data_IF_499090351568
#
_entry.id   IF_499090351568
#
_cell.length_a   1.000
_cell.length_b   1.000
_cell.length_c   1.000
_cell.angle_alpha   90.00
_cell.angle_beta   90.00
_cell.angle_gamma   90.00
#
_symmetry.space_group_name_H-M   'P 1'
#
loop_
_entity.id
_entity.type
_entity.pdbx_description
1 polymer ?
#
# COMPACT_ATOMS: atom_id res chain seq x y z
N UNK A 1 4.55 23.93 -4.38
CA UNK A 1 5.27 24.36 -3.29
C UNK A 1 5.96 22.44 -3.39
N UNK A 2 7.48 22.71 -2.85
CA UNK A 2 7.94 21.31 -3.07
C UNK A 2 8.42 20.89 -1.78
N UNK A 3 8.77 19.85 -1.20
CA UNK A 3 9.05 19.86 -0.02
C UNK A 3 10.37 18.49 -0.24
N UNK A 4 11.80 18.96 0.18
CA UNK A 4 12.87 18.01 -0.07
C UNK A 4 13.95 17.50 1.00
N UNK A 5 14.14 16.03 0.70
CA UNK A 5 15.61 16.19 1.43
C UNK A 5 17.07 16.71 1.12
N UNK A 6 17.96 16.09 1.61
CA UNK A 6 19.80 16.38 1.40
C UNK A 6 19.66 15.28 -0.18
N UNK A 7 18.99 14.06 -0.35
CA UNK A 7 19.09 12.97 -0.96
C UNK A 7 18.54 13.56 -2.28
N UNK A 8 17.75 14.83 -2.11
CA UNK A 8 17.69 15.30 -3.75
C UNK A 8 17.93 16.47 -4.15
N UNK A 9 18.88 17.21 -3.35
CA UNK A 9 19.43 18.66 -3.66
C UNK A 9 19.93 18.90 -5.26
N UNK A 10 20.42 18.20 -5.68
CA UNK A 10 21.15 18.18 -7.22
C UNK A 10 19.70 18.09 -7.85
N UNK A 11 19.57 16.95 -7.80
CA UNK A 11 18.02 17.08 -8.88
C UNK A 11 17.13 17.93 -8.73
N UNK A 12 16.59 18.79 -7.71
CA UNK A 12 15.97 19.61 -7.64
C UNK A 12 16.86 20.97 -7.98
N UNK A 13 17.96 21.19 -7.78
CA UNK A 13 18.88 22.39 -8.23
C UNK A 13 18.88 22.20 -10.02
N UNK A 14 18.79 21.28 -10.70
CA UNK A 14 18.80 20.72 -12.27
C UNK A 14 17.17 21.21 -12.77
N UNK A 15 16.13 21.12 -12.20
CA UNK A 15 14.96 20.93 -12.15
C UNK A 15 14.52 22.60 -11.90
N UNK A 16 14.77 23.23 -10.76
CA UNK A 16 14.63 24.69 -10.34
C UNK A 16 14.39 25.31 -11.22
N UNK A 17 15.42 26.01 -12.32
CA UNK A 17 15.39 26.91 -13.11
C UNK A 17 14.58 26.50 -13.99
N UNK A 18 13.54 25.38 -14.67
CA UNK A 18 12.43 25.23 -15.30
C UNK A 18 11.05 24.71 -14.93
N UNK A 19 11.33 24.94 -13.47
CA UNK A 19 9.86 25.70 -13.06
C UNK A 19 8.94 27.01 -12.96
N UNK A 20 8.25 26.47 -13.39
CA UNK A 20 7.48 28.14 -13.63
C UNK A 20 6.78 28.84 -12.46
N UNK A 21 6.38 29.82 -12.56
CA UNK A 21 5.67 31.04 -11.20
C UNK A 21 5.51 30.48 -10.18
N UNK A 22 6.25 30.76 -9.01
CA UNK A 22 5.24 30.60 -8.23
C UNK A 22 5.77 29.40 -7.02
N UNK A 23 6.84 28.75 -7.91
CA UNK A 23 7.70 28.12 -6.68
C UNK A 23 7.94 28.49 -5.17
N UNK A 24 7.77 27.68 -4.60
CA UNK A 24 8.36 27.53 -3.34
C UNK A 24 9.10 26.46 -3.08
N UNK A 25 9.91 26.53 -2.63
CA UNK A 25 11.39 24.90 -2.72
C UNK A 25 11.47 25.04 -1.04
N UNK A 26 11.52 24.09 -0.32
CA UNK A 26 11.59 23.94 1.14
C UNK A 26 12.40 22.79 1.43
N UNK A 27 13.53 22.88 1.79
CA UNK A 27 14.40 22.37 2.22
C UNK A 27 14.05 21.36 3.81
N UNK A 28 14.05 20.04 3.57
CA UNK A 28 13.77 19.37 5.30
C UNK A 28 15.17 18.49 5.73
N UNK A 29 16.03 19.10 6.57
CA UNK A 29 17.62 18.35 6.90
C UNK A 29 18.49 19.98 7.05
N UNK A 30 19.55 19.53 7.30
CA UNK A 30 20.50 20.32 8.22
C UNK A 30 21.50 20.87 6.59
N UNK A 31 22.13 22.05 6.61
CA UNK A 31 22.57 22.84 5.70
C UNK A 31 21.62 23.02 4.39
N UNK A 32 20.43 23.60 4.99
CA UNK A 32 19.85 24.33 3.51
C UNK A 32 20.62 24.62 2.20
N UNK A 33 20.15 24.24 1.41
CA UNK A 33 21.25 25.01 0.09
C UNK A 33 20.19 26.43 -0.37
N UNK A 34 21.13 27.42 -1.05
CA UNK A 34 21.18 28.68 -1.10
C UNK A 34 19.54 29.11 -2.18
N UNK A 35 19.18 27.73 -2.71
CA UNK A 35 18.26 27.89 -3.86
C UNK A 35 16.77 27.68 -3.14
N UNK A 36 17.10 27.62 -1.96
CA UNK A 36 15.60 26.79 -1.30
C UNK A 36 15.35 27.52 -0.11
N UNK A 37 14.15 27.19 0.58
CA UNK A 37 14.16 27.59 2.09
C UNK A 37 14.03 27.04 3.02
N UNK A 38 14.48 26.98 4.27
CA UNK A 38 14.96 25.99 5.43
C UNK A 38 13.28 25.96 6.36
N UNK A 39 12.86 24.36 6.15
CA UNK A 39 11.51 24.49 6.26
C UNK A 39 11.34 24.68 7.63
N UNK A 40 12.14 24.37 8.64
CA UNK A 40 12.04 25.18 9.99
C UNK A 40 11.77 26.29 10.67
N UNK A 41 12.82 26.78 9.47
CA UNK A 41 12.69 28.64 9.84
C UNK A 41 12.04 29.47 9.03
N UNK A 42 11.21 28.56 7.88
CA UNK A 42 9.98 29.04 7.32
C UNK A 42 8.38 28.55 7.93
N UNK A 43 8.47 27.76 8.88
CA UNK A 43 7.06 27.34 9.39
C UNK A 43 7.37 27.96 11.00
N UNK A 44 8.74 28.46 11.78
CA UNK A 44 8.71 28.70 12.90
C UNK A 44 7.54 29.95 13.87
N UNK A 45 6.98 30.51 12.65
CA UNK A 45 6.14 31.96 12.95
C UNK A 45 5.02 31.19 12.09
N UNK A 46 4.34 30.07 11.76
CA UNK A 46 2.79 29.44 11.10
C UNK A 46 2.32 29.23 12.33
N UNK A 47 0.72 29.38 12.29
CA UNK A 47 -0.05 29.39 12.94
C UNK A 47 -0.19 27.23 12.89
N UNK A 48 -0.49 27.24 14.66
CA UNK A 48 -1.12 25.82 15.24
C UNK A 48 -2.29 25.84 14.47
N UNK A 49 -3.32 26.77 14.47
CA UNK A 49 -4.59 26.38 14.29
C UNK A 49 -4.92 25.37 12.33
N UNK A 50 -5.57 24.75 12.84
CA UNK A 50 -5.95 23.95 11.53
C UNK A 50 -6.86 25.04 10.40
N UNK A 51 -6.52 25.00 9.65
CA UNK A 51 -6.84 26.23 8.61
C UNK A 51 -8.20 25.26 8.16
N UNK A 52 -9.02 26.48 8.25
CA UNK A 52 -10.80 26.54 8.07
C UNK A 52 -11.42 25.86 6.95
N UNK A 53 -11.04 24.52 6.24
CA UNK A 53 -10.98 24.44 4.76
C UNK A 53 -12.38 22.81 5.31
N UNK A 54 -12.84 23.03 4.27
CA UNK A 54 -14.19 22.16 4.55
C UNK A 54 -13.61 20.87 3.26
N UNK A 55 -13.37 19.80 3.68
CA UNK A 55 -12.35 18.70 2.81
C UNK A 55 -13.78 17.86 2.54
N UNK A 56 -13.92 17.36 1.09
CA UNK A 56 -15.29 16.35 0.52
C UNK A 56 -14.32 15.64 0.15
N UNK A 57 -15.08 14.13 0.63
CA UNK A 57 -14.74 12.73 -0.11
C UNK A 57 -14.20 12.64 -1.70
N UNK A 58 -14.97 14.00 -2.39
CA UNK A 58 -15.03 13.70 -3.67
C UNK A 58 -13.24 15.08 -3.92
N UNK A 59 -13.10 15.41 -3.16
CA UNK A 59 -11.84 16.21 -3.20
C UNK A 59 -10.89 15.77 -3.81
N UNK A 60 -9.71 16.03 -4.74
CA UNK A 60 -9.04 15.52 -4.62
C UNK A 60 -7.41 15.84 -3.86
N UNK A 61 -6.96 14.88 -2.93
CA UNK A 61 -6.63 14.06 -2.44
C UNK A 61 -4.44 14.28 -2.70
N UNK A 62 -4.16 13.44 -3.53
CA UNK A 62 -3.11 13.10 -3.69
C UNK A 62 -2.57 12.75 -5.23
N UNK A 63 -1.50 12.85 -5.77
CA UNK A 63 -1.12 12.53 -7.40
C UNK A 63 0.18 11.58 -6.95
N UNK A 64 -0.05 10.20 -6.96
CA UNK A 64 0.76 9.29 -6.82
C UNK A 64 1.47 8.74 -8.62
N UNK A 65 3.23 8.85 -8.80
CA UNK A 65 3.56 8.07 -9.31
C UNK A 65 3.51 6.40 -9.94
N UNK A 66 3.36 5.92 -10.65
CA UNK A 66 3.37 4.79 -11.31
C UNK A 66 5.06 4.53 -11.90
N UNK A 67 5.89 3.79 -12.25
CA UNK A 67 6.41 3.11 -13.49
C UNK A 67 5.27 2.69 -14.75
N UNK A 68 5.62 3.90 -15.54
CA UNK A 68 5.01 2.82 -16.33
C UNK A 68 5.59 2.46 -17.67
N UNK A 69 4.76 1.40 -18.18
CA UNK A 69 5.78 0.31 -19.50
C UNK A 69 5.84 0.95 -20.60
N UNK A 70 5.99 2.29 -20.61
CA UNK A 70 6.11 2.95 -21.44
C UNK A 70 7.57 3.79 -21.49
N UNK A 71 7.87 3.62 -19.84
CA UNK A 71 9.26 4.24 -19.91
C UNK A 71 9.26 5.84 -18.85
N UNK A 72 7.98 6.27 -18.76
CA UNK A 72 7.87 7.92 -18.45
C UNK A 72 6.35 7.36 -17.00
N UNK A 73 7.02 7.70 -16.04
CA UNK A 73 6.35 7.56 -14.67
C UNK A 73 4.56 7.99 -15.48
N UNK A 74 3.67 7.50 -14.86
CA UNK A 74 1.71 8.19 -15.07
C UNK A 74 1.53 8.37 -13.76
N UNK A 75 0.72 9.76 -13.82
CA UNK A 75 0.79 10.74 -12.85
C UNK A 75 -0.68 9.79 -12.53
N UNK A 76 -1.18 9.48 -11.33
CA UNK A 76 -2.44 8.77 -10.66
C UNK A 76 -3.07 9.41 -9.87
N UNK A 77 -4.12 10.24 -10.13
CA UNK A 77 -4.86 11.27 -9.06
C UNK A 77 -5.87 10.61 -8.51
N UNK A 78 -5.37 10.79 -6.86
CA UNK A 78 -6.04 9.99 -6.04
C UNK A 78 -7.01 10.94 -5.05
N UNK A 79 -8.78 10.82 -4.87
CA UNK A 79 -9.67 11.47 -4.24
C UNK A 79 -9.18 11.06 -2.45
N UNK A 80 -9.52 11.85 -1.38
CA UNK A 80 -9.83 11.27 -0.36
C UNK A 80 -10.85 10.55 0.21
N UNK A 81 -11.74 10.22 -0.33
CA UNK A 81 -12.50 8.70 -0.30
C UNK A 81 -11.59 7.54 -0.52
N UNK A 82 -10.97 7.43 -1.42
CA UNK A 82 -10.12 5.90 -2.38
C UNK A 82 -9.16 6.31 -1.24
N UNK A 83 -8.73 6.89 -0.74
CA UNK A 83 -7.26 6.87 0.13
C UNK A 83 -7.88 6.16 1.50
N UNK A 84 -8.97 6.62 1.96
CA UNK A 84 -10.05 6.66 3.30
C UNK A 84 -9.88 5.13 2.92
N UNK A 85 -10.90 4.80 1.86
CA UNK A 85 -11.74 3.17 1.55
C UNK A 85 -10.57 2.36 1.54
N UNK A 86 -9.40 2.52 1.04
CA UNK A 86 -7.85 1.38 0.87
C UNK A 86 -7.41 1.16 2.72
N UNK A 87 -7.89 1.94 3.03
CA UNK A 87 -7.45 2.02 4.43
C UNK A 87 -8.03 1.23 5.23
N UNK A 88 -9.23 1.64 5.14
CA UNK A 88 -10.44 0.89 5.93
C UNK A 88 -10.71 -0.41 5.76
N UNK A 89 -10.55 -1.04 3.94
CA UNK A 89 -10.78 -2.11 3.50
C UNK A 89 -9.69 -2.97 4.45
N UNK A 90 -8.17 -2.55 4.06
CA UNK A 90 -6.61 -2.88 4.71
C UNK A 90 -7.29 -3.07 6.27
N UNK A 91 -7.60 -2.22 7.27
CA UNK A 91 -7.95 -2.19 8.69
C UNK A 91 -8.62 -3.25 9.33
N UNK A 92 -9.87 -3.49 8.26
CA UNK A 92 -10.84 -4.44 8.10
C UNK A 92 -10.52 -6.05 8.06
N UNK A 93 -9.77 -5.96 7.02
CA UNK A 93 -9.48 -7.31 6.49
C UNK A 93 -8.52 -8.13 8.07
N UNK A 94 -7.55 -6.98 8.23
CA UNK A 94 -6.23 -7.58 9.04
C UNK A 94 -6.83 -7.34 10.22
N UNK A 95 -8.24 -7.08 11.20
CA UNK A 95 -8.80 -7.03 12.54
C UNK A 95 -8.03 -6.32 13.02
N UNK A 96 -7.37 -5.10 12.48
CA UNK A 96 -6.58 -4.03 13.37
C UNK A 96 -7.00 -3.68 14.38
N UNK A 97 -6.40 -3.41 14.85
CA UNK A 97 -6.83 -2.65 16.42
C UNK A 97 -6.18 -1.60 17.04
N UNK A 98 -6.66 -0.49 18.03
CA UNK A 98 -6.34 0.52 18.69
C UNK A 98 -5.00 0.16 19.18
N UNK A 99 -4.72 -1.30 19.53
CA UNK A 99 -3.53 -1.20 20.33
C UNK A 99 -2.27 -2.27 18.96
N UNK A 100 -2.62 -2.40 18.29
CA UNK A 100 -1.60 -2.61 17.22
C UNK A 100 -0.54 -1.93 16.99
N UNK A 101 0.16 -2.24 16.57
CA UNK A 101 1.60 -1.75 16.30
C UNK A 101 2.26 -1.70 14.68
N UNK A 102 2.08 -1.18 14.07
CA UNK A 102 2.37 -1.02 12.46
C UNK A 102 3.66 -1.13 12.01
N UNK A 103 4.60 -1.72 11.73
CA UNK A 103 5.95 -1.49 10.65
C UNK A 103 6.03 -1.06 9.53
N UNK A 104 6.24 0.09 9.24
CA UNK A 104 6.12 0.85 7.84
C UNK A 104 7.93 0.58 7.37
N UNK A 105 7.95 -0.32 6.52
CA UNK A 105 9.56 -0.42 5.88
C UNK A 105 9.93 0.17 4.66
N UNK A 106 8.76 -0.09 3.92
CA UNK A 106 8.77 0.67 2.19
C UNK A 106 8.79 2.19 2.48
N UNK A 107 9.15 2.96 1.82
CA UNK A 107 8.43 3.99 1.60
C UNK A 107 7.34 4.87 1.67
N UNK A 108 6.78 5.62 2.41
CA UNK A 108 5.28 6.24 2.67
C UNK A 108 4.93 6.42 0.98
N UNK A 109 5.30 6.89 -0.04
CA UNK A 109 4.90 6.66 -1.84
C UNK A 109 4.25 5.60 -2.02
N UNK A 110 4.80 4.67 -1.65
CA UNK A 110 4.25 3.38 -2.15
C UNK A 110 2.74 2.83 -1.40
N UNK A 111 2.43 2.41 -2.15
CA UNK A 111 0.75 1.72 -2.13
C UNK A 111 0.69 1.07 -1.06
N UNK A 112 1.90 0.15 -0.74
CA UNK A 112 0.96 -0.78 0.16
C UNK A 112 1.44 -0.22 1.74
N UNK A 113 2.68 0.68 1.82
CA UNK A 113 2.93 1.16 2.90
C UNK A 113 1.77 2.33 3.69
N UNK A 114 1.32 2.88 2.10
CA UNK A 114 0.12 3.89 2.34
C UNK A 114 -1.06 2.92 3.39
N UNK A 115 -1.44 2.46 2.52
CA UNK A 115 -2.96 1.64 2.82
C UNK A 115 -2.99 1.42 4.76
N UNK A 116 -1.49 0.97 4.82
CA UNK A 116 -1.42 0.46 6.65
C UNK A 116 -1.10 1.58 7.30
N UNK A 117 -0.30 2.73 7.01
CA UNK A 117 -0.27 3.37 8.16
C UNK A 117 -1.32 4.66 7.75
N UNK A 118 -1.92 4.86 6.87
CA UNK A 118 -3.52 5.52 6.91
C UNK A 118 -4.61 4.51 7.75
N UNK A 119 -4.34 2.86 7.72
CA UNK A 119 -5.12 1.88 8.77
C UNK A 119 -4.99 2.11 9.62
N UNK A 120 -3.52 2.58 10.82
CA UNK A 120 -3.16 2.97 11.86
C UNK A 120 -3.98 4.35 11.94
N UNK A 121 -4.19 5.70 11.12
CA UNK A 121 -4.78 6.85 11.60
C UNK A 121 -6.67 6.66 11.76
N UNK A 122 -6.54 5.78 10.82
CA UNK A 122 -7.90 5.44 11.03
C UNK A 122 -8.69 4.73 12.01
N UNK A 123 -8.30 3.50 12.75
CA UNK A 123 -8.05 2.86 13.84
C UNK A 123 -7.42 3.22 15.38
N UNK A 124 -6.91 4.27 15.28
CA UNK A 124 -6.15 5.19 15.90
C UNK A 124 -5.04 3.92 16.53
N UNK A 125 -4.34 3.67 15.51
CA UNK A 125 -2.82 2.19 16.08
C UNK A 125 -1.79 3.26 15.99
N UNK A 126 -0.65 2.32 16.63
CA UNK A 126 0.24 3.34 16.22
C UNK A 126 1.14 2.61 14.54
N UNK A 127 2.01 3.55 14.18
CA UNK A 127 3.21 2.90 13.01
C UNK A 127 4.27 3.53 13.44
N UNK A 128 5.23 2.60 13.20
CA UNK A 128 6.80 3.05 13.42
C UNK A 128 7.29 3.26 11.85
N UNK A 129 7.60 4.18 11.67
CA UNK A 129 9.04 4.31 10.32
C UNK A 129 9.80 3.39 10.67
N UNK A 130 10.57 2.64 9.54
CA UNK A 130 11.71 2.06 9.68
C UNK A 130 12.50 2.40 8.26
N UNK A 131 13.52 3.39 8.80
CA UNK A 131 14.69 3.88 8.03
C UNK A 131 15.71 2.59 7.81
N UNK A 132 15.68 1.76 6.08
CA UNK A 132 16.10 0.33 6.38
C UNK A 132 15.63 -0.72 6.31
N UNK A 133 16.02 -2.01 5.91
CA UNK A 133 14.98 -3.50 5.61
C UNK A 133 16.23 -4.59 6.02
N UNK A 134 17.39 -4.38 6.77
CA UNK A 134 18.55 -5.24 7.26
C UNK A 134 17.38 -6.37 7.95
N UNK A 135 17.96 -7.56 8.03
CA UNK A 135 17.17 -8.51 9.00
C UNK A 135 17.13 -8.25 9.94
N UNK A 136 18.35 -7.36 10.71
CA UNK A 136 18.91 -6.83 11.96
C UNK A 136 17.87 -5.86 12.41
N UNK A 137 17.56 -4.82 11.52
CA UNK A 137 16.83 -4.03 11.65
C UNK A 137 15.15 -4.27 11.79
N UNK A 138 15.25 -5.04 11.13
CA UNK A 138 13.89 -5.09 10.99
C UNK A 138 12.65 -5.68 12.86
N UNK A 139 13.83 -7.00 12.86
CA UNK A 139 13.99 -7.19 14.28
C UNK A 139 14.33 -6.48 14.82
N UNK A 140 14.84 -5.40 15.62
CA UNK A 140 15.46 -4.65 16.76
C UNK A 140 13.86 -3.47 16.74
N UNK A 141 13.27 -3.13 15.75
CA UNK A 141 11.95 -2.85 15.29
C UNK A 141 11.41 -3.27 16.10
N UNK A 142 11.15 -4.88 15.58
CA UNK A 142 9.61 -5.53 16.24
C UNK A 142 9.81 -5.60 17.82
N UNK A 143 10.73 -5.72 18.00
CA UNK A 143 11.45 -6.63 19.93
C UNK A 143 11.36 -4.88 20.46
N UNK A 144 11.85 -3.99 19.91
CA UNK A 144 11.96 -2.77 20.43
C UNK A 144 10.47 -2.05 20.61
N UNK A 145 9.93 -1.83 19.50
CA UNK A 145 8.67 -0.94 19.29
C UNK A 145 7.61 -1.71 19.71
N UNK A 146 7.59 -3.37 19.93
CA UNK A 146 6.43 -4.26 19.64
C UNK A 146 5.34 -4.18 18.71
N UNK A 147 6.06 -4.03 17.70
CA UNK A 147 4.88 -4.34 16.15
C UNK A 147 3.98 -5.29 16.34
N UNK A 148 3.47 -5.34 15.80
CA UNK A 148 2.09 -6.46 15.85
C UNK A 148 1.67 -7.25 14.13
N UNK A 149 2.29 -5.83 13.57
CA UNK A 149 2.13 -6.13 12.17
C UNK A 149 3.05 -5.82 11.47
N UNK A 150 3.12 -6.74 10.60
CA UNK A 150 4.91 -6.35 9.99
C UNK A 150 4.35 -6.61 8.14
N UNK A 151 4.64 -5.46 7.39
CA UNK A 151 4.45 -5.75 5.97
C UNK A 151 5.88 -5.92 5.25
N UNK A 152 6.08 -6.91 5.28
CA UNK A 152 7.65 -7.74 4.03
C UNK A 152 7.26 -7.32 2.19
N UNK A 153 8.35 -7.05 2.04
CA UNK A 153 8.42 -8.01 0.26
C UNK A 153 9.00 -9.37 0.36
N UNK A 154 8.61 -9.79 -0.64
CA UNK A 154 9.30 -11.13 -0.48
C UNK A 154 10.70 -10.72 -0.35
N UNK A 155 11.77 -10.24 -1.01
CA UNK A 155 13.03 -10.20 -0.93
C UNK A 155 13.51 -10.03 0.24
N UNK A 156 13.03 -9.17 0.99
CA UNK A 156 13.23 -9.32 2.71
C UNK A 156 13.00 -10.28 3.17
N UNK A 157 11.68 -10.71 3.11
CA UNK A 157 11.39 -12.15 3.89
C UNK A 157 12.71 -13.35 3.55
N UNK A 158 12.77 -13.00 2.44
CA UNK A 158 14.25 -14.23 1.95
C UNK A 158 15.35 -14.25 2.82
N UNK A 159 15.24 -12.70 3.10
CA UNK A 159 16.61 -11.99 3.81
C UNK A 159 16.84 -12.84 4.93
N UNK A 160 15.37 -12.34 5.35
CA UNK A 160 15.14 -12.60 7.15
C UNK A 160 15.30 -13.95 6.99
N UNK A 161 15.10 -15.17 6.10
CA UNK A 161 14.90 -16.57 6.64
C UNK A 161 16.50 -16.95 6.17
N UNK A 162 17.02 -16.47 5.57
CA UNK A 162 18.45 -16.52 5.05
C UNK A 162 19.37 -16.49 6.20
N UNK A 163 19.04 -15.37 6.81
CA UNK A 163 19.95 -14.84 8.31
C UNK A 163 19.45 -15.86 9.26
N UNK A 164 18.44 -16.41 9.53
CA UNK A 164 18.07 -17.49 10.39
C UNK A 164 18.87 -18.56 9.89
N UNK A 165 18.82 -19.11 8.87
CA UNK A 165 19.17 -20.55 8.11
C UNK A 165 20.85 -20.89 8.16
N UNK A 166 21.60 -19.38 8.62
CA UNK A 166 22.92 -19.12 9.00
C UNK A 166 22.98 -19.04 10.47
N UNK A 167 22.03 -18.86 11.18
CA UNK A 167 22.07 -18.64 12.72
C UNK A 167 23.17 -17.17 12.75
N UNK A 168 22.97 -16.39 11.33
CA UNK A 168 22.96 -15.12 12.04
C UNK A 168 21.88 -13.67 12.47
N UNK A 169 21.23 -14.86 12.71
CA UNK A 169 20.13 -13.94 13.42
C UNK A 169 19.30 -15.27 14.10
N UNK A 170 19.26 -14.88 15.92
CA UNK A 170 18.72 -15.88 16.26
C UNK A 170 17.40 -14.86 17.07
N UNK A 171 16.18 -15.95 17.00
CA UNK A 171 14.83 -15.47 17.90
C UNK A 171 14.96 -15.24 18.74
N UNK A 172 15.70 -16.24 19.77
CA UNK A 172 15.68 -15.86 21.10
C UNK A 172 16.19 -15.05 21.69
N UNK A 173 17.23 -13.59 20.92
CA UNK A 173 17.40 -12.32 21.10
C UNK A 173 16.54 -11.13 21.06
N UNK A 174 15.10 -11.54 20.78
CA UNK A 174 13.80 -10.58 20.43
C UNK A 174 12.57 -11.31 21.06
N UNK A 175 11.77 -9.98 21.58
CA UNK A 175 10.78 -10.22 22.17
C UNK A 175 9.82 -10.17 20.24
N UNK A 176 9.33 -11.10 20.38
CA UNK A 176 8.56 -11.48 18.98
C UNK A 176 7.07 -11.90 19.38
N UNK A 177 6.61 -12.55 20.67
CA UNK A 177 5.55 -13.13 20.79
C UNK A 177 4.34 -11.92 20.35
N UNK A 178 4.20 -10.61 20.20
CA UNK A 178 3.15 -10.01 20.16
C UNK A 178 3.13 -9.99 18.51
N UNK A 179 4.29 -10.37 17.76
CA UNK A 179 4.31 -9.71 16.53
C UNK A 179 3.04 -10.79 15.92
N UNK A 180 1.94 -10.66 15.59
CA UNK A 180 1.06 -11.51 14.90
C UNK A 180 0.72 -11.81 13.62
N UNK A 181 0.75 -10.73 12.69
CA UNK A 181 0.73 -10.93 11.20
C UNK A 181 1.94 -10.54 10.46
N UNK A 182 2.52 -11.51 9.42
CA UNK A 182 3.06 -11.05 8.60
C UNK A 182 2.38 -10.68 7.35
N UNK A 183 2.26 -9.71 6.60
CA UNK A 183 1.53 -9.40 5.60
C UNK A 183 2.82 -9.24 4.56
N UNK A 184 2.75 -10.02 3.51
CA UNK A 184 3.61 -10.04 2.51
C UNK A 184 3.07 -9.77 0.93
N UNK A 185 3.49 -8.79 0.14
CA UNK A 185 2.92 -8.68 -1.47
C UNK A 185 4.09 -7.84 -2.24
N UNK A 186 3.61 -7.28 -2.96
CA UNK A 186 4.37 -6.45 -4.00
C UNK A 186 4.88 -6.71 -5.10
N UNK A 187 4.68 -8.52 -5.05
CA UNK A 187 5.15 -9.07 -5.91
C UNK A 187 4.47 -10.35 -5.86
N UNK A 188 4.26 -11.58 -6.45
CA UNK A 188 3.79 -12.86 -6.51
C UNK A 188 4.80 -13.78 -5.49
N UNK A 189 3.97 -14.53 -4.44
CA UNK A 189 4.47 -14.88 -3.29
C UNK A 189 4.60 -16.71 -3.76
N UNK A 190 5.54 -16.95 -3.21
CA UNK A 190 6.13 -18.19 -3.38
C UNK A 190 5.60 -19.09 -2.50
N UNK A 191 4.39 -20.47 -2.43
CA UNK A 191 4.22 -20.81 -1.18
C UNK A 191 5.30 -21.52 -0.93
N UNK A 192 6.44 -22.11 -1.00
CA UNK A 192 7.85 -22.30 -0.56
C UNK A 192 8.15 -21.78 0.96
N UNK A 193 8.18 -20.18 0.25
CA UNK A 193 8.48 -19.11 1.16
C UNK A 193 7.80 -19.10 2.19
N UNK A 194 6.46 -19.43 2.01
CA UNK A 194 5.37 -18.99 3.38
C UNK A 194 5.60 -20.38 4.46
N UNK A 195 5.75 -21.63 3.37
CA UNK A 195 6.06 -23.17 4.66
C UNK A 195 7.29 -22.91 5.55
N UNK A 196 8.49 -22.12 4.30
CA UNK A 196 9.73 -21.93 5.22
C UNK A 196 9.64 -21.00 6.10
N UNK A 197 8.78 -20.13 6.13
CA UNK A 197 8.35 -18.83 7.39
C UNK A 197 7.97 -19.36 8.26
N UNK A 198 6.75 -20.41 8.35
CA UNK A 198 6.10 -21.00 9.36
C UNK A 198 6.66 -22.15 10.16
N UNK A 199 7.94 -22.51 9.56
CA UNK A 199 9.05 -23.22 10.52
C UNK A 199 9.61 -22.53 11.27
N UNK A 200 9.88 -21.21 11.50
CA UNK A 200 10.37 -20.33 12.48
C UNK A 200 9.06 -19.59 13.21
N UNK A 201 8.23 -19.33 12.34
CA UNK A 201 7.27 -18.14 13.04
C UNK A 201 5.56 -19.15 12.95
N UNK A 202 5.09 -20.34 13.55
CA UNK A 202 4.25 -21.00 13.33
C UNK A 202 3.08 -20.57 14.15
N UNK A 203 3.33 -19.36 14.59
CA UNK A 203 2.06 -18.67 15.30
C UNK A 203 1.44 -17.39 14.55
N UNK A 204 2.39 -16.91 13.28
CA UNK A 204 1.85 -15.94 12.52
C UNK A 204 1.31 -16.05 11.77
N UNK A 205 -0.04 -15.15 11.56
CA UNK A 205 -0.69 -15.21 10.87
C UNK A 205 -0.26 -14.65 9.17
N UNK A 206 -0.41 -15.15 8.53
CA UNK A 206 0.00 -14.86 7.03
C UNK A 206 -1.49 -14.20 6.21
N UNK A 207 -1.17 -13.26 5.71
CA UNK A 207 -1.42 -12.54 4.65
C UNK A 207 -0.94 -11.86 3.69
N UNK A 208 -1.90 -11.71 2.48
CA UNK A 208 -1.36 -11.17 0.86
C UNK A 208 -2.71 -10.51 0.36
N UNK A 209 -2.26 -9.55 -0.40
CA UNK A 209 -3.30 -8.83 -1.43
C UNK A 209 -2.58 -8.98 -2.86
N UNK A 210 -3.49 -8.60 -3.40
CA UNK A 210 -3.44 -8.04 -5.00
C UNK A 210 -3.99 -6.83 -5.59
N UNK A 211 -2.55 -5.54 -5.38
CA UNK A 211 -3.72 -4.16 -6.01
C UNK A 211 -2.40 -3.79 -6.84
N UNK A 212 -2.73 -2.19 -7.11
CA UNK A 212 -2.02 -1.14 -8.03
C UNK A 212 -1.78 -0.04 -7.52
N UNK A 213 -1.15 1.09 -7.89
CA UNK A 213 -1.52 2.19 -7.73
C UNK A 213 -2.63 2.94 -7.88
N UNK A 214 -3.44 2.40 -9.61
CA UNK A 214 -4.30 2.98 -10.23
C UNK A 214 -5.71 2.44 -9.06
N UNK A 215 -5.71 1.11 -8.48
CA UNK A 215 -6.65 0.52 -7.73
C UNK A 215 -6.21 1.66 -5.48
N UNK A 216 -5.70 2.33 -6.08
CA UNK A 216 -5.36 3.17 -4.58
C UNK A 216 -5.13 2.02 -3.16
N UNK A 217 -5.43 0.48 -3.69
CA UNK A 217 -5.28 -0.33 -2.60
C UNK A 217 -5.35 -1.66 -3.20
N UNK A 218 -5.77 -2.36 -2.66
CA UNK A 218 -5.85 -3.86 -2.46
C UNK A 218 -7.49 -4.14 -3.57
N UNK A 219 -6.96 -4.88 -4.66
CA UNK A 219 -7.79 -5.61 -5.52
C UNK A 219 -8.49 -6.74 -4.90
N UNK A 220 -8.11 -7.11 -4.39
CA UNK A 220 -8.31 -8.44 -3.58
C UNK A 220 -7.13 -8.74 -2.34
N UNK A 221 -7.92 -9.42 -1.74
CA UNK A 221 -7.33 -9.76 -0.15
C UNK A 221 -7.35 -11.18 0.14
N UNK A 222 -6.52 -11.85 0.67
CA UNK A 222 -6.67 -13.21 0.85
C UNK A 222 -7.51 -13.38 1.89
N UNK A 223 -8.41 -15.04 1.83
CA UNK A 223 -9.55 -15.55 2.11
C UNK A 223 -9.30 -15.54 3.59
N UNK A 224 -8.84 -14.46 4.55
CA UNK A 224 -9.13 -14.27 5.84
C UNK A 224 -7.29 -14.55 6.63
N UNK A 225 -7.00 -14.12 7.59
CA UNK A 225 -5.82 -14.11 7.97
C UNK A 225 -5.85 -15.78 8.94
N UNK A 226 -4.17 -16.48 8.26
CA UNK A 226 -4.14 -18.44 8.48
C UNK A 226 -4.43 -18.80 7.86
N UNK A 227 -4.93 -18.41 6.05
CA UNK A 227 -5.59 -19.64 5.48
C UNK A 227 -4.48 -20.07 4.82
N UNK A 228 -3.30 -20.77 5.32
CA UNK A 228 -2.30 -21.99 4.96
C UNK A 228 -2.17 -22.52 3.78
N UNK A 229 -3.93 -23.35 3.54
CA UNK A 229 -4.14 -24.08 2.80
C UNK A 229 -4.51 -23.43 0.76
N UNK A 230 -4.29 -21.97 1.20
CA UNK A 230 -4.31 -21.37 0.48
C UNK A 230 -3.52 -20.56 -0.62
N UNK A 231 -2.48 -20.66 0.17
CA UNK A 231 -1.23 -19.97 -0.38
C UNK A 231 -0.68 -20.18 -1.53
N UNK A 232 -0.10 -19.13 -1.82
CA UNK A 232 -0.25 -18.74 -3.88
C UNK A 232 -1.59 -18.27 -4.38
N UNK A 233 -2.36 -18.10 -3.56
CA UNK A 233 -3.70 -17.18 -4.22
C UNK A 233 -3.41 -15.96 -4.03
N UNK A 234 -4.37 -15.16 -4.56
CA UNK A 234 -4.11 -13.95 -4.82
C UNK A 234 -5.51 -13.13 -3.61
N UNK A 235 -5.83 -14.19 -3.07
CA UNK A 235 -7.43 -13.73 -2.67
C UNK A 235 -9.06 -13.72 -2.98
N UNK A 236 -9.69 -13.10 -2.55
CA UNK A 236 -10.89 -12.94 -3.01
C UNK A 236 -11.23 -11.53 -3.46
N UNK A 237 -11.50 -10.91 -4.70
CA UNK A 237 -11.86 -9.21 -4.69
C UNK A 237 -12.28 -8.69 -3.48
N UNK A 238 -11.82 -7.43 -3.07
CA UNK A 238 -11.86 -6.68 -1.79
C UNK A 238 -12.83 -6.04 -1.96
N UNK A 239 -14.01 -6.77 -2.40
CA UNK A 239 -15.40 -5.93 -2.82
C UNK A 239 -16.61 -6.30 -1.47
N UNK A 240 -17.24 -5.56 -0.74
CA UNK A 240 -18.11 -5.94 0.08
C UNK A 240 -18.39 -4.45 1.09
N UNK A 241 -18.49 -3.51 0.35
CA UNK A 241 -18.59 -2.14 1.13
C UNK A 241 -19.26 -1.30 0.22
N UNK A 242 -19.28 -1.29 -1.10
CA UNK A 242 -20.62 -0.71 -1.46
C UNK A 242 -22.19 -1.27 -0.76
N UNK A 243 -22.31 -1.93 -0.33
CA UNK A 243 -23.90 -2.33 0.34
C UNK A 243 -23.57 -1.84 1.86
N UNK A 244 -22.84 -1.18 1.93
CA UNK A 244 -22.33 -0.30 3.80
C UNK A 244 -22.62 1.13 3.17
N UNK A 245 -22.66 1.55 2.19
CA UNK A 245 -22.72 3.02 2.32
C UNK A 245 -24.31 3.47 1.69
N UNK A 246 -25.43 2.67 1.66
CA UNK A 246 -26.83 2.58 1.11
C UNK A 246 -27.88 2.13 2.26
N UNK A 247 -27.03 1.99 3.43
CA UNK A 247 -28.25 1.78 4.67
C UNK A 247 -28.49 0.32 4.51
N UNK A 248 -28.19 -0.32 3.98
CA UNK A 248 -28.65 -2.11 4.11
C UNK A 248 -27.61 -2.59 4.75
N UNK A 249 -28.58 -3.34 5.84
CA UNK A 249 -28.13 -4.53 6.81
C UNK A 249 -26.80 -5.32 6.51
N UNK A 250 -25.86 -5.76 7.49
CA UNK A 250 -25.02 -6.33 7.93
C UNK A 250 -25.02 -7.95 7.19
N UNK A 251 -25.04 -7.90 6.09
CA UNK A 251 -25.82 -9.57 5.14
C UNK A 251 -24.58 -9.30 4.37
N UNK A 252 -23.94 -10.45 4.51
CA UNK A 252 -23.24 -10.76 3.49
C UNK A 252 -23.59 -10.99 2.09
N UNK A 253 -22.99 -10.58 0.76
CA UNK A 253 -23.52 -11.34 -0.14
C UNK A 253 -24.54 -12.30 -1.04
N UNK A 254 -25.36 -12.22 -0.73
CA UNK A 254 -26.38 -13.71 -1.77
C UNK A 254 -25.73 -14.62 -2.47
N UNK A 255 -26.02 -15.55 -2.47
CA UNK A 255 -25.28 -16.39 -3.87
C UNK A 255 -25.85 -16.20 -5.31
N UNK A 256 -25.11 -14.93 -5.83
CA UNK A 256 -26.21 -14.42 -7.15
C UNK A 256 -25.35 -13.39 -7.41
N UNK A 257 -25.10 -12.90 -6.06
CA UNK A 257 -24.13 -11.02 -6.67
C UNK A 257 -23.16 -10.73 -7.77
N UNK A 258 -23.70 -10.10 -8.54
CA UNK A 258 -22.84 -9.69 -9.59
C UNK A 258 -21.00 -9.19 -8.99
N UNK A 259 -20.43 -9.40 -9.86
CA UNK A 259 -19.07 -8.86 -9.38
C UNK A 259 -19.16 -7.58 -9.27
N UNK A 260 -18.94 -7.08 -8.24
CA UNK A 260 -19.32 -5.31 -7.96
C UNK A 260 -18.17 -4.63 -8.72
N UNK A 261 -18.91 -3.95 -9.59
CA UNK A 261 -17.96 -3.10 -10.23
C UNK A 261 -17.04 -2.17 -9.17
N UNK A 262 -16.07 -1.74 -8.75
CA UNK A 262 -15.54 -0.86 -8.33
C UNK A 262 -15.95 -0.06 -7.55
N UNK A 263 -15.96 -0.01 -6.31
CA UNK A 263 -16.05 1.50 -5.28
C UNK A 263 -15.24 2.23 -5.45
N UNK A 264 -15.14 3.29 -5.26
CA UNK A 264 -14.37 4.53 -5.38
C UNK A 264 -13.09 4.33 -4.55
N UNK A 265 -12.69 3.43 -4.24
CA UNK A 265 -10.85 3.00 -4.45
C UNK A 265 -10.35 2.57 -5.26
N UNK A 266 -11.54 2.37 -6.74
CA UNK A 266 -10.18 1.57 -7.86
C UNK A 266 -10.64 2.93 -9.04
N UNK A 267 -10.93 4.27 -8.84
CA UNK A 267 -10.37 5.15 -10.19
C UNK A 267 -9.42 6.28 -9.54
N UNK A 268 -8.40 5.80 -9.36
CA UNK A 268 -7.21 6.64 -9.70
C UNK A 268 -7.36 6.94 -10.93
N UNK A 269 -7.39 8.97 -11.42
CA UNK A 269 -7.97 9.09 -12.61
C UNK A 269 -6.42 9.51 -13.35
N UNK A 270 -5.80 8.66 -14.83
CA UNK A 270 -4.65 9.16 -14.97
C UNK A 270 -4.55 10.60 -15.44
N UNK A 271 -4.20 11.60 -15.07
CA UNK A 271 -3.68 12.94 -15.52
C UNK A 271 -2.85 12.64 -16.99
N UNK A 272 -3.74 13.71 -18.38
CA UNK A 272 -3.29 13.68 -19.36
C UNK A 272 -1.59 14.01 -19.83
N UNK A 273 -1.05 13.54 -20.26
CA UNK A 273 0.42 14.09 -20.53
C UNK A 273 0.38 15.56 -21.60
N UNK A 274 1.36 16.33 -20.93
CA UNK A 274 1.30 17.43 -21.78
C UNK A 274 1.89 17.07 -23.16
N UNK A 275 0.90 17.43 -24.04
CA UNK A 275 1.46 17.90 -25.13
C UNK A 275 1.17 16.23 -25.94
N UNK A 276 0.35 15.48 -25.41
CA UNK A 276 -0.37 13.94 -25.79
C UNK A 276 -1.86 14.04 -26.75
N UNK A 277 -2.08 13.94 -27.65
CA UNK A 277 -3.30 13.81 -28.39
C UNK A 277 -4.15 12.67 -27.73
N UNK A 278 -5.18 13.43 -27.49
CA UNK A 278 -6.28 13.07 -26.77
C UNK A 278 -6.74 11.21 -27.53
N UNK A 279 -6.33 10.04 -27.23
CA UNK A 279 -6.88 8.89 -27.82
C UNK A 279 -8.52 8.99 -27.07
N UNK A 280 -8.76 8.67 -28.26
CA UNK A 280 -10.71 8.71 -27.80
C UNK A 280 -10.45 7.25 -26.71
N UNK A 281 -12.21 7.68 -26.34
CA UNK A 281 -12.26 6.74 -25.00
C UNK A 281 -12.75 5.13 -26.21
N UNK A 282 -11.95 4.02 -25.91
CA UNK A 282 -12.12 3.07 -27.04
C UNK A 282 -13.69 2.72 -26.65
N UNK A 283 -14.34 2.14 -27.37
CA UNK A 283 -15.78 1.39 -27.43
C UNK A 283 -16.13 0.34 -26.13
N UNK A 284 -16.69 0.89 -25.62
CA UNK A 284 -17.63 -0.45 -23.99
C UNK A 284 -17.79 -1.59 -24.88
N UNK A 285 -16.62 -2.93 -25.08
CA UNK A 285 -17.32 -3.93 -25.20
C UNK A 285 -18.47 -4.44 -24.27
N UNK A 286 -19.70 -5.09 -24.82
CA UNK A 286 -20.75 -5.59 -24.39
C UNK A 286 -20.74 -6.61 -23.60
N UNK A 287 -21.16 -7.26 -22.35
CA UNK A 287 -20.78 -8.14 -21.90
C UNK A 287 -21.75 -9.42 -21.77
N UNK A 288 -20.29 -10.05 -22.58
CA UNK A 288 -21.18 -11.77 -22.74
C UNK A 288 -22.04 -12.65 -21.81
N UNK A 289 -22.82 -12.53 -22.09
CA UNK A 289 -24.13 -13.39 -21.17
C UNK A 289 -23.14 -14.85 -21.29
N UNK A 290 -22.52 -15.34 -19.63
CA UNK A 290 -22.63 -16.33 -19.37
C UNK A 290 -23.06 -17.37 -18.39
N UNK A 291 -24.23 -18.10 -18.26
CA UNK A 291 -24.69 -19.01 -17.65
C UNK A 291 -23.99 -20.11 -16.94
N UNK A 292 -23.71 -19.67 -15.51
CA UNK A 292 -22.41 -20.66 -14.80
C UNK A 292 -22.82 -20.72 -12.99
N UNK A 293 -23.31 -21.37 -13.19
CA UNK A 293 -23.93 -22.29 -11.61
C UNK A 293 -23.11 -22.70 -10.80
N UNK A 294 -23.70 -22.25 -9.44
CA UNK A 294 -23.16 -23.22 -8.11
C UNK A 294 -21.73 -21.94 -7.69
N UNK A 295 -22.29 -21.35 -6.21
CA UNK A 295 -21.55 -20.99 -5.45
C UNK A 295 -20.53 -21.58 -4.69
N UNK A 296 -19.37 -21.22 -5.14
CA UNK A 296 -18.21 -21.35 -4.57
C UNK A 296 -17.13 -20.29 -4.84
N UNK A 297 -16.89 -19.54 -3.61
CA UNK A 297 -15.83 -18.47 -3.68
C UNK A 297 -14.63 -18.99 -4.39
N UNK A 298 -14.14 -18.39 -5.80
CA UNK A 298 -13.22 -18.40 -6.08
C UNK A 298 -12.04 -17.75 -5.81
N UNK A 299 -11.38 -17.86 -5.67
CA UNK A 299 -9.51 -17.79 -5.76
C UNK A 299 -9.19 -17.40 -6.88
N UNK A 300 -8.77 -16.06 -6.88
CA UNK A 300 -7.30 -15.86 -8.16
C UNK A 300 -6.20 -16.14 -7.85
N UNK A 301 -5.68 -16.49 -8.96
CA UNK A 301 -4.13 -17.15 -9.08
C UNK A 301 -3.63 -16.11 -10.01
N UNK A 302 -1.94 -15.63 -9.82
CA UNK A 302 -1.70 -14.43 -10.37
C UNK A 302 -1.57 -16.07 -12.10
N UNK A 303 -1.75 -15.72 -13.40
CA UNK A 303 -1.40 -16.09 -14.00
C UNK A 303 -0.03 -16.44 -14.39
N UNK A 304 0.32 -17.93 -15.25
CA UNK A 304 1.67 -17.88 -15.74
C UNK A 304 1.81 -16.78 -16.87
N UNK A 305 3.27 -16.46 -16.60
CA UNK A 305 3.69 -15.36 -17.71
C UNK A 305 3.55 -16.50 -18.74
N UNK A 306 2.99 -16.32 -20.04
CA UNK A 306 3.40 -16.76 -21.00
C UNK A 306 4.56 -16.66 -21.80
N UNK A 307 5.33 -18.01 -22.21
CA UNK A 307 7.10 -17.64 -22.23
C UNK A 307 6.47 -17.21 -23.97
N UNK A 308 7.16 -16.36 -24.40
CA UNK A 308 7.38 -16.10 -25.59
C UNK A 308 7.91 -17.22 -26.50
N UNK A 309 7.37 -17.20 -27.62
CA UNK A 309 7.82 -18.32 -28.34
C UNK A 309 8.80 -17.68 -29.54
N UNK A 310 10.16 -17.36 -29.33
CA UNK A 310 10.79 -16.90 -30.20
C UNK A 310 11.23 -18.09 -31.72
#
# INVERSE_FOLDING_TARGET
MLFFGPEFIGRVEDVAPSLSRGRLLFFVGENCPSFAEDYHTATANCSSEPPKVLIQDEDDAAIYYSSGTTGFPKAILLRHQCLLQSARMEAIHHETKHEDVFLCIPPLYHTGAKMHWFGSLFTGSRAVLLKGNSPQAIFDAVSGEKCTIVWLLVPWCQDILAALDRGDLKLEDYQLSQWRLMHIGAQPVPPSLIRHWMEYFPHHKYDTNYGLSESTGPGCVHLGLGNLHKVGAIGVPGCGWEDRGRGQSDRPPGPGGRAVRQGAGRHGMLLPRPGGHRRRPERRLAPHRGHGRTGRRRLLFPGRPEKGRH
#
